data_IF_699148150218
#
_entry.id   IF_699148150218
#
_cell.length_a   1.000
_cell.length_b   1.000
_cell.length_c   1.000
_cell.angle_alpha   90.00
_cell.angle_beta   90.00
_cell.angle_gamma   90.00
#
_symmetry.space_group_name_H-M   'P 1'
#
loop_
_entity.id
_entity.type
_entity.pdbx_description
1 polymer ?
#
# COMPACT_ATOMS: atom_id res chain seq x y z
N UNK A 1 -34.66 38.79 26.37
CA UNK A 1 -33.36 38.92 26.30
C UNK A 1 -32.71 37.81 27.99
N UNK A 2 -33.46 38.19 28.47
CA UNK A 2 -33.37 36.74 29.71
C UNK A 2 -33.72 35.13 29.54
N UNK A 3 -34.76 35.11 28.28
CA UNK A 3 -34.96 33.68 28.25
C UNK A 3 -34.04 32.97 27.45
N UNK A 4 -33.07 34.13 26.69
CA UNK A 4 -31.83 33.79 25.76
C UNK A 4 -30.71 33.00 26.97
N UNK A 5 -30.67 33.74 28.58
CA UNK A 5 -29.32 33.77 29.65
C UNK A 5 -29.80 32.50 30.42
N UNK A 6 -31.08 31.78 30.24
CA UNK A 6 -31.76 31.11 31.26
C UNK A 6 -31.58 29.65 30.05
N UNK A 7 -31.56 29.92 28.63
CA UNK A 7 -31.16 28.65 27.97
C UNK A 7 -29.57 28.61 28.28
N UNK A 8 -28.59 29.12 28.04
CA UNK A 8 -27.63 28.75 28.32
C UNK A 8 -26.88 28.34 29.58
N UNK A 9 -27.71 28.49 30.45
CA UNK A 9 -27.62 27.90 31.86
C UNK A 9 -28.26 25.89 31.84
N UNK A 10 -28.71 26.24 31.09
CA UNK A 10 -29.71 24.65 31.03
C UNK A 10 -28.82 23.66 29.82
N UNK A 11 -28.04 24.27 28.97
CA UNK A 11 -27.36 23.68 28.30
C UNK A 11 -25.63 23.25 28.80
N UNK A 12 -25.66 23.82 30.42
CA UNK A 12 -24.68 23.28 31.12
C UNK A 12 -24.88 21.81 31.70
N UNK A 13 -25.46 20.85 31.15
CA UNK A 13 -25.52 19.89 31.67
C UNK A 13 -24.20 18.89 31.64
N UNK A 14 -23.16 19.22 32.27
CA UNK A 14 -22.49 18.84 33.39
C UNK A 14 -22.88 17.30 34.13
N UNK A 15 -23.99 16.41 33.19
CA UNK A 15 -24.42 15.69 33.84
C UNK A 15 -23.02 14.81 34.75
N UNK A 16 -22.73 14.94 35.97
CA UNK A 16 -22.32 13.93 36.72
C UNK A 16 -22.06 12.44 36.31
N UNK A 17 -21.70 11.33 36.08
CA UNK A 17 -22.07 10.12 35.61
C UNK A 17 -22.06 9.38 37.14
N UNK A 18 -22.82 8.73 36.97
CA UNK A 18 -23.41 7.67 38.09
C UNK A 18 -22.30 6.68 38.57
N UNK A 19 -22.10 6.10 39.88
CA UNK A 19 -21.04 5.67 40.10
C UNK A 19 -21.37 3.94 39.51
N UNK A 20 -21.78 3.82 38.79
CA UNK A 20 -22.33 2.62 38.22
C UNK A 20 -22.00 2.70 36.39
N UNK A 21 -22.31 3.71 35.95
CA UNK A 21 -21.69 4.03 34.63
C UNK A 21 -20.02 4.33 34.63
N UNK A 22 -19.92 4.73 35.66
CA UNK A 22 -18.14 5.18 35.92
C UNK A 22 -17.30 3.54 35.94
N UNK A 23 -17.89 2.43 36.40
CA UNK A 23 -17.40 1.25 36.37
C UNK A 23 -17.90 0.53 35.02
N UNK A 24 -18.84 0.81 34.65
CA UNK A 24 -19.07 0.32 33.12
C UNK A 24 -18.16 0.75 31.98
N UNK A 25 -17.38 1.78 31.93
CA UNK A 25 -16.59 3.03 31.00
C UNK A 25 -15.55 2.12 31.74
N UNK A 26 -14.98 2.11 33.07
CA UNK A 26 -13.85 1.77 33.33
C UNK A 26 -13.31 -0.12 32.54
N UNK A 27 -14.40 -0.59 33.07
CA UNK A 27 -14.29 -1.71 32.19
C UNK A 27 -14.31 -1.72 30.90
N UNK A 28 -14.67 -1.24 30.45
CA UNK A 28 -14.99 -1.23 28.57
C UNK A 28 -13.44 -0.60 28.29
N UNK A 29 -12.76 0.48 29.06
CA UNK A 29 -11.19 1.11 28.77
C UNK A 29 -10.57 0.14 29.09
N UNK A 30 -10.81 -1.26 30.26
CA UNK A 30 -9.49 -2.28 30.29
C UNK A 30 -9.96 -3.24 29.36
N UNK A 31 -11.07 -3.43 28.94
CA UNK A 31 -10.95 -4.35 27.60
C UNK A 31 -10.33 -4.08 26.38
N UNK A 32 -10.86 -2.48 26.15
CA UNK A 32 -10.22 -1.76 25.10
C UNK A 32 -8.77 -1.98 25.06
N UNK A 33 -7.93 -1.78 26.41
CA UNK A 33 -6.45 -1.23 26.52
C UNK A 33 -5.77 -2.78 26.10
N UNK A 34 -6.79 -4.07 26.59
CA UNK A 34 -6.15 -5.25 26.30
C UNK A 34 -6.12 -5.84 25.10
N UNK A 35 -7.36 -5.44 24.33
CA UNK A 35 -7.19 -5.79 22.88
C UNK A 35 -6.21 -4.68 22.24
N UNK A 36 -5.76 -3.47 22.48
CA UNK A 36 -4.72 -2.92 21.57
C UNK A 36 -3.11 -2.80 22.04
N UNK A 37 -3.14 -3.71 23.69
CA UNK A 37 -1.90 -4.55 23.89
C UNK A 37 -1.66 -5.85 22.80
N UNK A 38 -2.90 -6.18 22.63
CA UNK A 38 -2.63 -7.85 21.72
C UNK A 38 -2.34 -7.06 20.36
N UNK A 39 -2.77 -6.32 19.71
CA UNK A 39 -2.30 -5.78 18.49
C UNK A 39 -0.93 -5.68 18.49
N UNK A 40 -0.53 -4.20 20.07
CA UNK A 40 0.88 -4.30 19.40
C UNK A 40 1.84 -5.12 19.40
N UNK A 41 1.23 -6.49 20.49
CA UNK A 41 2.29 -7.72 20.16
C UNK A 41 2.20 -8.17 18.98
N UNK A 42 1.01 -8.23 18.42
CA UNK A 42 0.79 -8.69 17.02
C UNK A 42 1.44 -8.16 16.06
N UNK A 43 1.71 -6.92 15.98
CA UNK A 43 2.75 -5.91 15.36
C UNK A 43 3.96 -6.14 15.41
N UNK A 44 4.47 -5.83 16.99
CA UNK A 44 5.85 -6.30 16.97
C UNK A 44 5.99 -8.24 16.52
N UNK A 45 6.04 -8.76 16.67
CA UNK A 45 5.86 -9.90 16.78
C UNK A 45 5.92 -10.52 15.09
N UNK A 46 5.27 -9.85 14.06
CA UNK A 46 4.66 -9.85 12.32
C UNK A 46 5.72 -8.82 11.70
N UNK A 47 6.37 -7.89 12.29
CA UNK A 47 7.58 -6.67 11.54
C UNK A 47 6.54 -5.74 11.37
N UNK A 48 4.95 -6.00 11.00
CA UNK A 48 4.47 -4.97 10.23
C UNK A 48 4.10 -3.56 11.13
N UNK A 49 3.95 -2.61 10.15
CA UNK A 49 3.46 -1.57 11.05
C UNK A 49 2.03 -1.06 10.83
N UNK A 50 0.71 -1.85 10.44
CA UNK A 50 -0.64 -1.71 10.45
C UNK A 50 -1.32 -2.90 10.71
N UNK A 51 -1.85 -2.82 10.90
CA UNK A 51 -3.54 -4.37 11.48
C UNK A 51 -4.71 -3.64 10.62
N UNK A 52 -5.06 -4.03 9.25
CA UNK A 52 -6.39 -3.99 9.20
C UNK A 52 -7.00 -4.67 10.23
N UNK A 53 -8.46 -4.20 10.55
CA UNK A 53 -8.85 -5.15 11.74
C UNK A 53 -10.30 -5.65 11.34
N UNK A 54 -11.00 -5.32 9.64
CA UNK A 54 -11.69 -6.00 9.30
C UNK A 54 -11.18 -6.87 7.50
N UNK A 55 -9.97 -6.53 7.12
CA UNK A 55 -9.50 -7.32 6.15
C UNK A 55 -8.38 -7.75 6.62
N UNK A 56 -7.35 -8.85 6.88
CA UNK A 56 -6.11 -8.61 7.11
C UNK A 56 -5.14 -8.61 6.27
N UNK A 57 -5.31 -8.61 4.61
CA UNK A 57 -4.58 -8.35 3.66
C UNK A 57 -5.02 -7.45 3.04
N UNK A 58 -5.78 -6.34 3.45
CA UNK A 58 -5.61 -5.38 2.84
C UNK A 58 -4.76 -3.67 3.53
N UNK A 59 -4.30 -2.58 2.90
CA UNK A 59 -3.05 -1.65 3.38
C UNK A 59 -3.65 -0.57 3.17
N UNK A 60 -3.87 0.46 4.31
CA UNK A 60 -3.71 1.94 3.76
C UNK A 60 -3.08 2.42 2.73
N UNK A 61 -3.48 2.36 1.71
CA UNK A 61 -2.61 3.30 0.02
C UNK A 61 -2.80 4.35 -0.29
N UNK A 62 -2.22 5.42 -0.15
CA UNK A 62 -2.26 7.00 -1.33
C UNK A 62 -2.85 6.50 -2.13
N UNK A 63 -3.93 7.09 -2.38
CA UNK A 63 -4.53 7.08 -4.19
C UNK A 63 -4.03 8.56 -4.41
N UNK A 64 -4.36 8.86 -6.07
CA UNK A 64 -3.59 9.67 -7.25
C UNK A 64 -4.39 11.23 -6.18
N UNK A 65 -5.27 11.03 -5.57
CA UNK A 65 -5.82 12.53 -4.96
C UNK A 65 -5.40 13.17 -3.35
N UNK A 66 -4.12 12.06 -3.05
CA UNK A 66 -3.64 12.31 -1.83
C UNK A 66 -4.93 11.40 -0.67
N UNK A 67 -5.55 10.88 -0.96
CA UNK A 67 -6.38 10.36 -0.19
C UNK A 67 -5.79 8.86 0.53
N UNK A 68 -6.02 9.02 1.58
CA UNK A 68 -5.86 6.79 2.10
C UNK A 68 -6.91 6.30 2.22
N UNK A 69 -7.17 5.07 1.18
CA UNK A 69 -8.13 4.20 1.30
C UNK A 69 -7.63 2.77 1.60
N UNK A 70 -8.71 2.04 2.11
CA UNK A 70 -7.74 0.62 2.23
C UNK A 70 -8.36 0.01 1.09
N UNK A 71 -6.86 -0.71 0.96
CA UNK A 71 -7.18 -1.33 -0.82
C UNK A 71 -5.82 -2.47 -0.64
N UNK A 72 -6.07 -3.27 -1.75
CA UNK A 72 -5.00 -4.39 -2.34
C UNK A 72 -4.34 -3.49 -3.26
N UNK A 73 -3.32 -3.90 -3.54
CA UNK A 73 -1.84 -4.30 -4.38
C UNK A 73 -1.71 -5.22 -5.29
N UNK A 74 -2.84 -5.16 -6.90
CA UNK A 74 -2.44 -5.89 -7.60
C UNK A 74 -2.03 -6.40 -8.59
N UNK A 75 -0.37 -7.00 -8.72
CA UNK A 75 0.48 -7.06 -9.90
C UNK A 75 0.18 -8.25 -10.89
N UNK A 76 -0.13 -7.78 -12.27
CA UNK A 76 -0.52 -8.83 -13.22
C UNK A 76 0.55 -8.64 -14.14
N UNK A 77 0.64 -10.40 -14.85
CA UNK A 77 1.45 -9.93 -15.89
C UNK A 77 0.49 -10.71 -17.35
N UNK A 78 0.63 -9.85 -18.50
CA UNK A 78 -0.46 -9.71 -19.61
C UNK A 78 0.80 -10.33 -20.63
N UNK A 79 0.19 -11.75 -21.74
CA UNK A 79 1.02 -11.92 -22.87
C UNK A 79 0.59 -10.15 -23.68
N UNK A 80 1.63 -10.29 -24.88
CA UNK A 80 1.14 -8.57 -25.51
C UNK A 80 0.37 -9.48 -26.95
N UNK A 81 0.64 -10.56 -27.07
CA UNK A 81 0.26 -10.97 -28.56
C UNK A 81 -1.05 -11.53 -28.57
N UNK A 82 -1.64 -12.36 -27.34
CA UNK A 82 -2.88 -12.81 -27.34
C UNK A 82 -3.98 -12.16 -26.00
N UNK A 83 -3.02 -11.22 -25.35
CA UNK A 83 -4.27 -10.27 -24.54
C UNK A 83 -4.15 -11.12 -23.54
N UNK A 84 -3.86 -13.15 -23.31
CA UNK A 84 -4.04 -13.15 -22.01
C UNK A 84 -3.18 -12.90 -20.87
N UNK A 85 -4.34 -12.82 -19.46
CA UNK A 85 -3.58 -13.17 -18.51
C UNK A 85 -2.54 -14.31 -18.07
N UNK A 86 -1.15 -14.09 -18.25
CA UNK A 86 -0.72 -15.03 -17.83
C UNK A 86 -0.34 -15.41 -16.03
N UNK A 87 -0.44 -14.13 -15.28
CA UNK A 87 0.02 -14.45 -13.85
C UNK A 87 -0.43 -13.26 -12.97
N UNK A 88 -0.73 -13.26 -11.80
CA UNK A 88 -1.17 -12.66 -10.98
C UNK A 88 -0.83 -12.35 -9.66
N UNK A 89 -0.23 -11.64 -8.60
CA UNK A 89 -0.02 -11.92 -7.40
C UNK A 89 -0.39 -10.30 -6.78
N UNK A 90 -1.37 -10.39 -5.66
CA UNK A 90 -1.90 -9.59 -4.26
C UNK A 90 -0.54 -9.27 -3.49
N UNK A 91 -0.15 -8.21 -3.43
CA UNK A 91 1.20 -7.30 -2.48
C UNK A 91 0.52 -7.16 -1.39
N UNK A 92 0.99 -6.76 -0.70
CA UNK A 92 0.90 -5.59 0.53
C UNK A 92 1.79 -4.88 1.17
N UNK A 93 2.26 -4.68 -0.41
CA UNK A 93 3.34 -3.23 0.03
C UNK A 93 2.75 -1.92 -1.29
N UNK A 94 2.70 -1.01 -0.23
CA UNK A 94 2.11 0.14 -1.30
C UNK A 94 2.27 0.51 -2.88
N UNK A 95 4.06 0.31 -3.16
CA UNK A 95 4.02 0.69 -4.18
C UNK A 95 4.47 -0.43 -5.06
N UNK A 96 5.25 -0.11 -6.32
CA UNK A 96 5.32 -0.86 -7.05
C UNK A 96 6.82 -1.52 -7.29
N UNK A 97 7.36 -0.77 -6.56
CA UNK A 97 9.03 -0.55 -6.98
C UNK A 97 9.73 -1.81 -6.07
N UNK A 98 10.42 -3.21 -6.80
CA UNK A 98 10.05 -4.52 -6.59
C UNK A 98 9.74 -5.92 -6.99
N UNK A 99 8.75 -5.38 -7.58
CA UNK A 99 7.86 -6.13 -8.02
C UNK A 99 7.72 -7.10 -9.86
N UNK A 100 8.87 -5.99 -10.35
CA UNK A 100 9.16 -6.35 -11.58
C UNK A 100 10.05 -7.75 -11.59
N UNK A 101 10.90 -7.74 -11.38
CA UNK A 101 11.76 -8.81 -10.98
C UNK A 101 11.10 -10.22 -10.63
N UNK A 102 10.14 -10.14 -9.99
CA UNK A 102 8.98 -11.32 -9.03
C UNK A 102 8.17 -11.38 -10.07
N UNK A 103 7.49 -10.66 -10.56
CA UNK A 103 6.42 -11.13 -11.60
C UNK A 103 7.06 -11.42 -13.03
N UNK A 104 8.46 -11.00 -13.29
CA UNK A 104 8.85 -11.53 -14.75
C UNK A 104 9.79 -13.34 -14.29
N UNK A 105 10.02 -13.30 -13.42
CA UNK A 105 10.82 -14.26 -12.91
C UNK A 105 9.51 -15.89 -13.41
N UNK A 106 8.30 -15.03 -12.48
CA UNK A 106 7.22 -15.85 -12.17
C UNK A 106 6.63 -16.21 -13.61
N UNK A 107 6.18 -15.12 -14.60
CA UNK A 107 6.20 -15.15 -15.95
C UNK A 107 7.10 -16.71 -16.99
N UNK A 108 7.90 -16.24 -16.46
CA UNK A 108 9.16 -16.81 -17.33
C UNK A 108 9.16 -18.51 -16.52
N UNK A 109 8.73 -18.52 -15.35
CA UNK A 109 8.70 -20.23 -15.16
C UNK A 109 7.42 -20.81 -16.05
N UNK A 110 6.44 -19.96 -16.11
CA UNK A 110 5.04 -20.20 -16.78
C UNK A 110 5.37 -20.57 -18.09
N UNK A 111 6.22 -20.01 -18.92
CA UNK A 111 6.98 -19.70 -20.40
C UNK A 111 7.64 -21.11 -20.46
N UNK A 112 8.22 -22.14 -19.42
CA UNK A 112 9.25 -22.95 -19.34
C UNK A 112 10.58 -22.70 -19.57
N UNK A 113 10.67 -21.51 -18.78
CA UNK A 113 12.08 -20.58 -18.75
C UNK A 113 13.13 -20.24 -20.34
N UNK A 114 11.81 -20.14 -21.49
CA UNK A 114 12.21 -19.23 -22.35
C UNK A 114 12.81 -17.67 -22.21
N UNK A 115 13.66 -17.15 -23.13
CA UNK A 115 13.65 -15.72 -23.17
C UNK A 115 12.42 -14.79 -23.87
N UNK A 116 12.11 -13.66 -22.95
CA UNK A 116 11.68 -12.86 -23.51
C UNK A 116 11.71 -11.38 -23.01
N UNK A 117 10.95 -10.23 -23.62
CA UNK A 117 10.71 -9.18 -23.49
C UNK A 117 9.53 -8.21 -22.25
N UNK A 118 9.94 -8.04 -21.51
CA UNK A 118 9.06 -7.39 -20.45
C UNK A 118 8.92 -5.61 -20.74
N UNK A 119 7.57 -5.34 -20.71
CA UNK A 119 7.13 -4.10 -20.81
C UNK A 119 6.75 -3.60 -19.48
N UNK A 120 7.47 -2.34 -18.89
CA UNK A 120 6.05 -2.15 -17.63
C UNK A 120 6.58 -0.68 -17.66
N UNK A 121 5.68 -0.13 -16.42
CA UNK A 121 5.62 1.30 -16.22
C UNK A 121 6.86 1.93 -15.59
N UNK A 122 6.91 3.10 -15.42
CA UNK A 122 7.94 4.21 -14.43
C UNK A 122 7.92 3.48 -13.04
N UNK A 123 6.66 3.23 -12.02
CA UNK A 123 6.58 2.61 -10.91
C UNK A 123 7.83 1.72 -10.90
N UNK A 124 7.80 0.39 -11.86
CA UNK A 124 8.55 -0.66 -11.65
C UNK A 124 10.33 -0.46 -12.27
N UNK A 125 10.44 0.87 -12.05
CA UNK A 125 12.01 1.18 -11.93
C UNK A 125 12.47 1.25 -10.74
N UNK A 126 13.55 -0.02 -10.99
CA UNK A 126 14.38 -0.22 -9.61
C UNK A 126 15.95 -1.00 -11.01
N UNK A 127 17.05 -0.82 -10.38
CA UNK A 127 18.18 -0.87 -10.60
C UNK A 127 18.37 -2.54 -10.68
N UNK A 128 18.36 -2.79 -9.30
CA UNK A 128 18.39 -4.26 -9.30
C UNK A 128 17.52 -5.46 -9.75
N UNK A 129 16.22 -4.83 -9.70
CA UNK A 129 15.27 -5.95 -10.84
C UNK A 129 15.36 -5.59 -11.74
N UNK A 130 16.18 -5.03 -12.71
CA UNK A 130 15.61 -4.83 -13.78
C UNK A 130 17.49 -5.57 -14.31
N UNK A 131 18.56 -5.47 -13.12
CA UNK A 131 19.73 -6.35 -13.71
C UNK A 131 19.07 -7.64 -13.48
N UNK A 132 18.27 -8.21 -12.13
CA UNK A 132 17.92 -9.44 -12.27
C UNK A 132 17.35 -9.90 -13.51
N UNK A 133 16.16 -9.14 -13.88
CA UNK A 133 15.38 -9.89 -15.43
C UNK A 133 16.62 -9.91 -16.67
N UNK A 134 17.93 -9.14 -16.45
CA UNK A 134 18.65 -9.82 -17.51
C UNK A 134 19.64 -10.73 -17.41
N UNK A 135 20.11 -10.97 -16.32
CA UNK A 135 20.58 -12.17 -15.97
C UNK A 135 19.93 -13.17 -15.84
N UNK A 136 18.30 -13.32 -15.66
CA UNK A 136 17.51 -14.45 -16.15
C UNK A 136 16.87 -14.93 -17.95
N UNK A 137 17.76 -13.67 -18.50
CA UNK A 137 16.92 -14.13 -20.13
C UNK A 137 15.64 -13.25 -19.82
N UNK A 138 15.17 -12.13 -19.61
CA UNK A 138 14.47 -11.39 -19.68
C UNK A 138 14.80 -9.91 -20.20
N UNK A 139 14.20 -9.27 -21.27
CA UNK A 139 14.80 -8.21 -21.25
C UNK A 139 13.94 -6.87 -20.61
N UNK A 140 13.64 -6.57 -19.89
CA UNK A 140 13.19 -5.06 -19.32
C UNK A 140 12.86 -3.96 -20.21
N UNK A 141 11.67 -3.39 -20.41
CA UNK A 141 11.78 -2.12 -21.10
C UNK A 141 11.38 -1.35 -19.88
N UNK A 142 11.54 -0.60 -19.60
CA UNK A 142 11.27 0.79 -18.21
C UNK A 142 11.20 2.27 -18.60
N UNK A 143 10.92 2.67 -18.20
CA UNK A 143 10.74 4.69 -18.51
C UNK A 143 11.60 4.80 -17.35
N UNK A 144 13.18 5.31 -17.62
CA UNK A 144 13.71 6.03 -16.21
C UNK A 144 12.84 6.77 -15.20
N UNK A 145 13.11 6.83 -13.70
CA UNK A 145 12.34 7.80 -12.93
C UNK A 145 13.72 9.00 -12.78
N UNK A 146 12.91 9.82 -13.20
CA UNK A 146 13.77 11.34 -13.30
C UNK A 146 13.14 11.74 -11.99
N UNK A 147 14.12 11.88 -11.16
CA UNK A 147 13.75 12.91 -9.95
C UNK A 147 14.37 13.64 -10.00
N UNK A 148 13.67 14.54 -9.76
CA UNK A 148 13.37 16.23 -9.69
C UNK A 148 14.18 17.05 -8.39
N UNK A 149 15.16 16.97 -8.45
CA UNK A 149 16.32 17.66 -7.75
C UNK A 149 17.87 17.32 -8.20
N UNK A 150 18.06 18.61 -8.88
CA UNK A 150 19.33 18.97 -9.52
C UNK A 150 18.93 18.99 -10.80
N UNK A 151 19.48 20.70 -11.12
CA UNK A 151 19.80 21.27 -12.26
C UNK A 151 20.06 20.82 -13.15
N UNK A 152 19.02 21.33 -14.78
CA UNK A 152 19.42 20.78 -16.16
C UNK A 152 19.87 19.57 -16.74
N UNK A 153 18.86 18.89 -17.29
CA UNK A 153 18.85 18.74 -18.63
C UNK A 153 17.74 18.68 -19.02
N UNK A 154 16.83 19.52 -20.34
CA UNK A 154 15.85 19.33 -20.95
C UNK A 154 15.84 18.09 -22.46
N UNK A 155 15.37 16.75 -21.73
CA UNK A 155 15.44 15.91 -22.77
C UNK A 155 13.94 14.86 -22.19
N UNK A 156 12.47 15.51 -22.55
CA UNK A 156 11.71 15.27 -22.51
C UNK A 156 11.22 13.89 -23.14
N UNK A 157 11.85 12.57 -23.66
CA UNK A 157 11.70 11.64 -24.42
C UNK A 157 11.20 10.62 -23.93
N UNK A 158 9.58 10.14 -23.81
CA UNK A 158 9.85 8.84 -22.82
C UNK A 158 10.83 7.63 -23.98
N UNK A 159 12.07 7.75 -23.73
CA UNK A 159 12.86 6.63 -24.02
C UNK A 159 13.15 5.94 -22.94
N UNK A 160 11.78 4.38 -23.78
CA UNK A 160 12.07 2.96 -23.29
C UNK A 160 13.48 2.83 -23.27
N UNK A 161 14.22 2.84 -22.30
CA UNK A 161 16.04 2.06 -22.56
C UNK A 161 15.84 0.82 -22.36
N UNK A 162 16.37 0.27 -23.59
CA UNK A 162 16.54 -1.39 -23.65
C UNK A 162 17.79 -1.76 -22.40
N UNK A 163 17.61 -2.48 -21.31
CA UNK A 163 18.47 -2.97 -20.14
C UNK A 163 18.77 -4.74 -20.47
#
# INVERSE_FOLDING_TARGET
MQELDEGDIVEAHDRKPTAGEIKERLKELRERKQKYEGYKKRLEETGENEISTTDPDARLMCNNNNNVDVSYNVQTTVDSKHKLIVDFKVTQKPNDLGELDNMALRAKKLFGGKDFEALADKGYYKAEDLKKCVENGITPYVTKQIYSNGTEDKDSSLELKKY
#
